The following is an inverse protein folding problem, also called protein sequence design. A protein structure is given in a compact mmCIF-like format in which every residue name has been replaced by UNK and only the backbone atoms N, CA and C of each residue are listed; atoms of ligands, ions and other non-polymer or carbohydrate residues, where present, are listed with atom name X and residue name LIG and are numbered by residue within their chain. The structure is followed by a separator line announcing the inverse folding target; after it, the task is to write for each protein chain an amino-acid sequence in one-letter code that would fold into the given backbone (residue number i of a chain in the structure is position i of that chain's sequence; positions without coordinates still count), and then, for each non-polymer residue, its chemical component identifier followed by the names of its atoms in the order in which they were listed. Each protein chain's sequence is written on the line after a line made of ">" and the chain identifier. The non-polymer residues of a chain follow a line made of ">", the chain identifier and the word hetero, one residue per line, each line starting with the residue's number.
data_IF_604994451405
#
_entry.id   IF_604994451405
#
_cell.length_a   1.000
_cell.length_b   1.000
_cell.length_c   1.000
_cell.angle_alpha   90.00
_cell.angle_beta   90.00
_cell.angle_gamma   90.00
#
_symmetry.space_group_name_H-M   'P 1'
#
loop_
_entity.id
_entity.type
_entity.pdbx_description
1 polymer ?
#
# COMPACT_ATOMS: atom_id res chain seq x y z
N UNK A 1 -13.55 10.43 -19.04
CA UNK A 1 -12.51 9.66 -18.99
C UNK A 1 -11.24 10.19 -19.07
N UNK A 2 -11.42 11.04 -18.85
CA UNK A 2 -9.71 11.66 -18.44
C UNK A 2 -9.75 12.03 -16.67
N UNK A 3 -10.91 12.33 -16.29
CA UNK A 3 -11.44 12.71 -14.76
C UNK A 3 -11.18 11.38 -13.85
N UNK A 4 -11.51 10.50 -14.98
CA UNK A 4 -11.88 8.41 -13.98
C UNK A 4 -10.23 8.41 -14.00
N UNK A 5 -9.40 8.42 -15.15
CA UNK A 5 -7.92 8.08 -15.02
C UNK A 5 -7.36 8.58 -13.71
N UNK A 6 -7.29 10.44 -13.48
CA UNK A 6 -6.81 11.09 -13.17
C UNK A 6 -7.43 10.61 -11.56
N UNK A 7 -8.64 10.48 -11.21
CA UNK A 7 -9.08 9.77 -9.86
C UNK A 7 -8.30 8.26 -9.51
N UNK A 8 -7.95 7.32 -10.62
CA UNK A 8 -7.67 5.85 -9.89
C UNK A 8 -5.87 6.44 -9.88
N UNK A 9 -5.50 7.42 -10.67
CA UNK A 9 -4.27 7.57 -10.37
C UNK A 9 -3.96 8.24 -9.34
N UNK A 10 -4.59 8.73 -8.58
CA UNK A 10 -4.51 9.32 -7.59
C UNK A 10 -4.60 8.36 -5.87
N UNK A 11 -5.86 7.32 -6.15
CA UNK A 11 -5.99 6.21 -5.47
C UNK A 11 -5.09 5.43 -5.36
N UNK A 12 -4.69 5.36 -6.10
CA UNK A 12 -2.67 4.33 -6.37
C UNK A 12 -1.27 5.53 -6.06
N UNK A 13 -1.78 6.78 -5.98
CA UNK A 13 -0.54 7.62 -5.39
C UNK A 13 -0.89 7.65 -3.50
N UNK A 14 -2.34 7.32 -3.46
CA UNK A 14 -2.14 7.50 -2.09
C UNK A 14 -2.54 5.64 -1.64
N UNK A 15 -2.68 4.98 -1.94
CA UNK A 15 -2.39 3.76 -1.51
C UNK A 15 -0.61 3.44 -1.64
N UNK A 16 0.04 3.64 -2.51
CA UNK A 16 1.17 3.70 -2.82
C UNK A 16 2.22 4.05 -1.45
N UNK A 17 1.97 5.72 -1.27
CA UNK A 17 1.59 5.95 0.10
C UNK A 17 1.57 5.31 1.34
N UNK A 18 0.42 5.09 1.66
CA UNK A 18 0.10 4.14 2.85
C UNK A 18 0.50 3.02 2.87
N UNK A 19 1.12 2.07 2.11
CA UNK A 19 1.67 1.13 1.83
C UNK A 19 3.15 1.08 2.67
N UNK A 20 3.86 2.43 1.70
CA UNK A 20 5.56 2.69 2.08
C UNK A 20 5.32 3.04 3.20
N UNK A 21 4.64 4.07 3.83
CA UNK A 21 4.52 4.49 5.33
C UNK A 21 4.34 3.17 6.22
N UNK A 22 3.73 2.48 5.92
CA UNK A 22 3.38 1.06 6.76
C UNK A 22 4.48 0.20 6.64
N UNK A 23 5.12 -0.23 5.76
CA UNK A 23 6.01 -0.97 5.46
C UNK A 23 7.46 -0.33 6.25
N UNK A 24 8.08 1.00 5.87
CA UNK A 24 8.95 1.68 6.81
C UNK A 24 8.80 1.97 7.79
N UNK A 25 7.44 1.99 8.75
CA UNK A 25 7.27 1.95 9.75
C UNK A 25 7.25 0.43 10.74
N UNK A 26 6.81 -0.69 9.99
CA UNK A 26 7.38 -2.11 10.24
C UNK A 26 8.89 -2.39 10.37
N UNK A 27 9.46 -2.29 9.25
CA UNK A 27 11.29 -1.83 9.36
C UNK A 27 12.03 -1.36 10.65
N UNK A 28 11.09 -0.04 10.68
CA UNK A 28 11.56 0.82 12.25
C UNK A 28 10.96 0.30 13.56
N UNK A 29 9.60 0.01 13.62
CA UNK A 29 9.15 -1.31 14.97
C UNK A 29 10.01 -2.27 14.99
N UNK A 30 10.05 -3.12 13.88
CA UNK A 30 10.84 -4.67 14.15
C UNK A 30 12.35 -4.03 14.57
N UNK A 31 13.05 -3.03 14.08
CA UNK A 31 14.36 -2.93 14.60
C UNK A 31 14.86 -2.16 15.89
N UNK A 32 13.59 -1.67 16.37
CA UNK A 32 13.58 -1.46 18.01
C UNK A 32 12.99 -1.96 18.62
N UNK A 33 12.60 -3.33 18.01
CA UNK A 33 11.67 -4.04 19.22
C UNK A 33 10.72 -3.28 20.20
N UNK A 34 10.20 -2.54 19.38
CA UNK A 34 9.32 -1.92 19.82
C UNK A 34 7.83 -2.82 19.83
N UNK A 35 7.01 -2.98 20.96
CA UNK A 35 5.94 -4.37 20.65
C UNK A 35 4.42 -3.74 20.58
N UNK A 36 4.38 -3.58 19.26
CA UNK A 36 3.06 -2.57 18.70
C UNK A 36 3.02 -3.79 17.69
N UNK A 37 2.24 -4.70 17.19
CA UNK A 37 0.82 -5.28 16.48
C UNK A 37 2.37 -6.87 16.12
N UNK A 38 1.14 -7.77 16.14
CA UNK A 38 1.50 -9.18 16.38
C UNK A 38 2.68 -8.92 15.28
N UNK A 39 4.04 -9.43 14.81
CA UNK A 39 3.94 -9.87 13.28
C UNK A 39 3.43 -10.22 12.41
N UNK A 40 2.34 -11.50 12.60
CA UNK A 40 1.57 -11.99 12.13
C UNK A 40 0.80 -10.86 10.81
N UNK A 41 -0.12 -9.94 11.80
CA UNK A 41 -1.13 -9.39 11.67
C UNK A 41 -0.65 -8.28 10.90
N UNK A 42 0.60 -7.75 11.30
CA UNK A 42 1.57 -6.64 10.48
C UNK A 42 1.60 -6.72 9.16
N UNK A 43 2.25 -8.60 9.09
CA UNK A 43 2.20 -9.34 7.62
C UNK A 43 1.35 -9.42 7.25
N UNK A 44 -0.10 -9.70 7.37
CA UNK A 44 -1.49 -9.84 6.72
C UNK A 44 -1.49 -8.45 6.08
N UNK A 45 -1.34 -7.22 6.66
CA UNK A 45 -1.68 -5.84 6.41
C UNK A 45 -1.05 -5.28 5.81
N UNK A 46 0.41 -5.61 5.50
CA UNK A 46 1.27 -5.00 4.33
C UNK A 46 1.21 -5.74 3.15
N UNK A 47 0.96 -7.19 3.26
CA UNK A 47 0.34 -8.26 2.17
C UNK A 47 -1.25 -7.63 1.41
N UNK A 48 -1.97 -7.46 1.90
CA UNK A 48 -3.36 -7.14 1.37
C UNK A 48 -2.94 -5.29 1.09
N UNK A 49 -1.95 -4.29 1.44
CA UNK A 49 -1.65 -3.29 0.86
C UNK A 49 -1.49 -3.51 -0.36
N UNK A 50 -0.04 -4.19 -0.60
CA UNK A 50 0.57 -4.29 -2.11
C UNK A 50 -0.23 -4.83 -2.86
N UNK A 51 -1.17 -6.17 -2.23
CA UNK A 51 -1.64 -6.33 -3.52
C UNK A 51 -3.32 -5.41 -3.80
N UNK A 52 -3.61 -5.02 -3.26
CA UNK A 52 -4.54 -3.54 -3.55
C UNK A 52 -3.83 -2.73 -4.51
N UNK A 53 -2.48 -2.02 -4.13
CA UNK A 53 -1.56 -1.53 -5.05
C UNK A 53 -1.60 -1.92 -6.55
N UNK A 54 -1.03 -3.50 -6.36
CA UNK A 54 -0.59 -4.17 -7.66
C UNK A 54 -2.03 -4.10 -8.60
N UNK A 55 -3.04 -4.66 -8.03
CA UNK A 55 -4.21 -4.85 -8.71
C UNK A 55 -5.02 -3.41 -9.32
N UNK A 56 -4.81 -2.20 -8.50
CA UNK A 56 -5.19 -1.17 -8.86
C UNK A 56 -4.26 -0.47 -10.17
N UNK A 57 -2.79 -0.87 -10.25
CA UNK A 57 -1.81 -0.44 -11.13
C UNK A 57 -2.05 -1.44 -12.41
N UNK A 58 -2.38 -2.62 -12.38
CA UNK A 58 -2.77 -3.12 -13.57
C UNK A 58 -4.50 -2.70 -13.86
N UNK A 59 -4.97 -2.09 -13.54
CA UNK A 59 -6.45 -1.47 -13.79
C UNK A 59 -6.06 0.36 -14.30
N UNK A 60 -5.10 0.81 -13.52
CA UNK A 60 -4.46 1.83 -14.02
C UNK A 60 -3.76 1.75 -15.45
N UNK A 61 -3.05 0.96 -15.60
CA UNK A 61 -2.21 0.41 -16.82
C UNK A 61 -2.79 0.08 -18.06
N UNK A 62 -3.65 -0.90 -17.99
CA UNK A 62 -4.20 -1.38 -19.15
C UNK A 62 -5.88 -0.36 -19.44
N UNK A 63 -6.68 0.45 -18.75
CA UNK A 63 -7.41 1.09 -18.80
C UNK A 63 -7.09 2.36 -19.00
N UNK A 64 -6.97 3.13 -20.05
CA UNK A 64 -6.35 4.96 -20.64
C UNK A 64 -7.43 5.62 -19.81
#
# INVERSE_FOLDING_TARGET
>A
MIEVVLFAKLALLIIGIVSSVYGIGYVIIGKFNIPFIPRRDSMIIGSMLIGIALALFIVTAFIP
#
